data_IF_067546136238
#
_entry.id   IF_067546136238
#
_cell.length_a   1.000
_cell.length_b   1.000
_cell.length_c   1.000
_cell.angle_alpha   90.00
_cell.angle_beta   90.00
_cell.angle_gamma   90.00
#
_symmetry.space_group_name_H-M   'P 1'
#
loop_
_entity.id
_entity.type
_entity.pdbx_description
1 polymer ?
#
# COMPACT_ATOMS: atom_id res chain seq x y z
N UNK A 1 6.96 75.09 10.23
CA UNK A 1 7.65 75.17 10.41
C UNK A 1 8.73 74.35 10.36
N UNK A 2 9.69 74.51 9.81
CA UNK A 2 11.22 73.81 9.95
C UNK A 2 11.45 72.11 9.38
N UNK A 3 12.06 72.28 8.54
CA UNK A 3 12.89 71.29 7.93
C UNK A 3 13.45 70.64 8.74
N UNK A 4 13.75 69.28 8.64
CA UNK A 4 15.07 68.76 9.04
C UNK A 4 15.45 67.21 8.46
N UNK A 5 16.24 67.61 7.07
CA UNK A 5 16.09 66.39 6.38
C UNK A 5 17.93 65.81 6.75
N UNK A 6 17.97 64.56 6.81
CA UNK A 6 19.30 63.79 7.19
C UNK A 6 19.17 63.11 6.43
N UNK A 7 20.04 63.25 5.46
CA UNK A 7 20.79 61.98 4.05
C UNK A 7 22.11 61.35 5.40
N UNK A 8 21.74 59.96 4.98
CA UNK A 8 23.31 59.34 5.75
C UNK A 8 23.00 58.13 4.03
N UNK A 9 24.52 58.51 3.80
CA UNK A 9 25.39 57.67 2.52
C UNK A 9 25.60 56.18 3.21
N UNK A 10 25.30 55.53 1.72
CA UNK A 10 26.02 54.12 1.72
C UNK A 10 26.95 53.80 2.69
N UNK A 11 27.39 52.63 3.08
CA UNK A 11 28.89 52.10 2.99
C UNK A 11 29.06 50.68 2.23
N UNK A 12 28.88 50.34 1.47
CA UNK A 12 29.40 49.47 0.20
C UNK A 12 30.71 48.69 0.88
N UNK A 13 30.22 47.49 1.23
CA UNK A 13 30.87 46.54 2.00
C UNK A 13 31.52 45.26 0.98
N UNK A 14 32.40 45.42 0.42
CA UNK A 14 32.62 44.30 -0.66
C UNK A 14 33.21 43.12 0.37
N UNK A 15 32.58 41.96 0.16
CA UNK A 15 32.92 40.66 0.56
C UNK A 15 33.63 39.76 -0.03
N UNK A 16 34.79 39.37 0.07
CA UNK A 16 35.93 39.00 -1.12
C UNK A 16 35.26 37.51 -0.77
N UNK A 17 34.85 36.52 -1.70
CA UNK A 17 33.99 35.41 -1.42
C UNK A 17 35.39 34.49 -1.69
N UNK A 18 36.11 33.82 -0.92
CA UNK A 18 37.02 32.70 -1.34
C UNK A 18 36.87 31.30 -1.34
N UNK A 19 36.79 30.85 -2.55
CA UNK A 19 36.44 29.18 -2.87
C UNK A 19 37.21 28.51 -2.38
N UNK A 20 36.70 28.04 -1.38
CA UNK A 20 37.30 26.69 -0.87
C UNK A 20 37.21 25.51 -1.24
N UNK A 21 37.86 24.95 -2.47
CA UNK A 21 37.01 23.47 -2.66
C UNK A 21 37.26 22.13 -2.13
N UNK A 22 36.70 21.99 -0.60
CA UNK A 22 36.96 20.86 0.06
C UNK A 22 36.11 19.86 -0.66
N UNK A 23 36.82 18.99 -1.19
CA UNK A 23 36.36 17.30 -2.31
C UNK A 23 35.64 16.47 -0.69
N UNK A 24 34.56 16.63 -0.55
CA UNK A 24 33.66 15.97 0.29
C UNK A 24 33.78 14.25 -0.81
N UNK A 25 34.88 13.48 -0.02
CA UNK A 25 34.23 12.11 -0.48
C UNK A 25 32.74 11.83 0.15
N UNK A 26 31.85 11.61 -0.52
CA UNK A 26 30.29 11.12 -0.08
C UNK A 26 30.44 9.67 -0.17
N UNK A 27 31.02 9.38 1.14
CA UNK A 27 30.63 7.73 1.50
C UNK A 27 29.47 6.80 1.48
N UNK A 28 29.28 6.30 -0.27
CA UNK A 28 27.59 5.73 0.44
C UNK A 28 27.86 4.54 0.93
N UNK A 29 27.26 5.20 2.55
CA UNK A 29 27.13 4.02 3.90
C UNK A 29 25.58 3.51 3.20
N UNK A 30 25.69 2.19 2.25
CA UNK A 30 24.48 1.54 2.55
C UNK A 30 24.01 1.17 3.53
N UNK A 31 22.72 1.74 3.66
CA UNK A 31 21.74 1.03 4.72
C UNK A 31 21.58 -0.51 4.19
N UNK A 32 21.49 -0.85 5.64
CA UNK A 32 20.83 -2.38 5.25
C UNK A 32 19.46 -2.16 4.83
N UNK A 33 19.29 -3.09 3.78
CA UNK A 33 17.92 -3.46 3.56
C UNK A 33 16.49 -3.84 4.53
N UNK A 34 16.50 -3.54 5.43
CA UNK A 34 16.01 -4.08 6.71
C UNK A 34 14.40 -3.40 6.67
N UNK A 35 14.12 -2.97 5.33
CA UNK A 35 12.62 -2.19 5.44
C UNK A 35 11.49 -3.61 4.45
N UNK A 36 12.07 -4.23 3.94
CA UNK A 36 11.37 -5.42 3.11
C UNK A 36 10.44 -6.19 3.21
N UNK A 37 10.95 -6.69 4.65
CA UNK A 37 10.16 -7.69 5.36
C UNK A 37 8.64 -7.30 5.82
N UNK A 38 8.40 -6.34 6.51
CA UNK A 38 7.53 -5.49 7.12
C UNK A 38 6.86 -4.82 5.94
N UNK A 39 6.62 -5.09 4.84
CA UNK A 39 5.73 -4.65 3.63
C UNK A 39 4.39 -5.40 3.90
N UNK A 40 3.03 -4.92 3.90
CA UNK A 40 1.83 -5.82 3.66
C UNK A 40 1.58 -6.00 2.23
N UNK A 41 2.69 -5.82 1.55
CA UNK A 41 1.95 -5.73 -0.20
C UNK A 41 3.57 -6.80 -0.02
N UNK A 42 3.22 -7.73 -1.11
CA UNK A 42 4.58 -8.47 -1.72
C UNK A 42 5.08 -7.52 -2.73
N UNK A 43 6.74 -7.18 -2.37
CA UNK A 43 7.51 -6.83 -2.82
C UNK A 43 7.67 -7.24 -4.21
N UNK A 44 7.13 -6.22 -5.11
CA UNK A 44 7.44 -6.60 -6.80
C UNK A 44 8.70 -5.55 -6.70
N UNK A 45 9.63 -6.86 -7.29
CA UNK A 45 10.96 -6.17 -7.68
C UNK A 45 10.25 -5.78 -8.81
N UNK A 46 10.25 -4.12 -8.88
CA UNK A 46 10.29 -3.44 -9.97
C UNK A 46 11.76 -3.61 -10.96
N UNK A 47 12.40 -4.48 -11.57
CA UNK A 47 12.63 -4.40 -12.16
C UNK A 47 13.05 -3.39 -13.12
N UNK A 48 13.80 -2.15 -13.20
CA UNK A 48 13.56 -1.06 -13.92
C UNK A 48 13.69 -2.44 -15.97
N UNK A 49 12.74 -1.91 -16.35
CA UNK A 49 13.16 -2.64 -17.82
C UNK A 49 14.37 -2.40 -18.45
N UNK A 50 15.04 -3.75 -18.94
CA UNK A 50 16.15 -3.23 -19.45
C UNK A 50 16.33 -2.85 -20.68
N UNK A 51 16.44 -1.82 -21.60
CA UNK A 51 16.71 -1.29 -22.77
C UNK A 51 17.14 -2.38 -23.29
N UNK A 52 16.14 -2.82 -24.07
CA UNK A 52 16.69 -3.82 -24.73
C UNK A 52 17.07 -3.37 -26.69
N UNK A 53 18.72 -3.35 -26.82
CA UNK A 53 18.73 -3.28 -28.13
C UNK A 53 18.17 -3.84 -29.47
N UNK A 54 16.85 -3.53 -29.88
CA UNK A 54 16.21 -4.51 -31.01
C UNK A 54 17.42 -4.86 -32.01
N UNK A 55 18.32 -4.22 -32.16
CA UNK A 55 19.84 -5.01 -33.21
C UNK A 55 20.80 -5.62 -32.49
N UNK A 56 20.50 -6.22 -30.91
CA UNK A 56 21.27 -6.90 -30.43
C UNK A 56 21.59 -7.90 -30.58
N UNK A 57 22.86 -8.67 -31.28
CA UNK A 57 23.15 -9.67 -31.81
C UNK A 57 22.63 -11.18 -30.98
N UNK A 58 22.76 -10.92 -29.08
CA UNK A 58 22.28 -11.86 -28.97
C UNK A 58 20.96 -11.81 -28.27
N UNK A 59 19.62 -11.61 -29.03
CA UNK A 59 18.60 -11.33 -29.00
C UNK A 59 18.02 -12.82 -30.17
N UNK A 60 19.29 -13.23 -31.12
CA UNK A 60 19.35 -14.41 -31.82
C UNK A 60 19.12 -15.61 -31.19
N UNK A 61 17.88 -16.10 -31.53
CA UNK A 61 17.55 -17.99 -30.89
C UNK A 61 19.40 -18.58 -31.48
N UNK A 62 19.75 -19.28 -31.00
CA UNK A 62 20.79 -20.48 -31.08
C UNK A 62 20.02 -21.10 -32.13
N UNK A 63 20.18 -22.03 -33.15
CA UNK A 63 19.66 -22.68 -34.18
C UNK A 63 19.20 -23.84 -33.32
N UNK A 64 17.46 -24.12 -33.83
CA UNK A 64 16.94 -25.50 -32.73
C UNK A 64 16.38 -24.94 -31.77
N UNK A 65 16.29 -23.75 -31.29
CA UNK A 65 15.93 -23.10 -30.07
C UNK A 65 14.53 -22.63 -30.24
N UNK A 66 13.93 -22.73 -28.97
CA UNK A 66 12.58 -22.44 -29.92
C UNK A 66 11.80 -21.65 -28.28
N UNK A 67 11.49 -20.07 -28.85
CA UNK A 67 10.90 -19.67 -27.51
C UNK A 67 9.65 -20.08 -26.51
N UNK A 68 10.09 -19.80 -25.65
CA UNK A 68 9.01 -20.34 -24.53
C UNK A 68 7.84 -19.52 -24.45
N UNK A 69 6.57 -20.82 -24.82
CA UNK A 69 5.51 -19.61 -24.56
C UNK A 69 5.47 -18.22 -23.59
N UNK A 70 5.29 -17.01 -24.56
CA UNK A 70 4.84 -15.76 -23.37
C UNK A 70 4.10 -16.19 -22.32
N UNK A 71 4.79 -15.53 -21.17
CA UNK A 71 4.28 -15.74 -19.89
C UNK A 71 3.59 -14.36 -19.63
N UNK A 72 2.13 -14.47 -19.67
CA UNK A 72 1.50 -12.95 -18.99
C UNK A 72 1.45 -13.22 -17.62
N UNK A 73 2.45 -11.82 -17.13
CA UNK A 73 3.07 -12.06 -15.65
C UNK A 73 2.18 -11.19 -14.75
N UNK A 74 1.03 -10.62 -15.34
CA UNK A 74 0.32 -10.25 -14.05
C UNK A 74 -0.89 -9.32 -14.89
N UNK A 75 -2.10 -9.90 -14.94
CA UNK A 75 -3.52 -9.62 -14.87
C UNK A 75 -3.97 -8.99 -14.12
N UNK A 76 -4.12 -7.91 -13.22
CA UNK A 76 -4.89 -6.86 -12.25
C UNK A 76 -6.12 -6.75 -12.88
N UNK A 77 -7.40 -7.37 -12.70
CA UNK A 77 -8.40 -6.87 -12.74
C UNK A 77 -8.91 -6.03 -10.84
N UNK A 78 -9.28 -4.94 -11.45
CA UNK A 78 -9.87 -3.63 -10.59
C UNK A 78 -11.42 -3.64 -10.20
N UNK A 79 -12.21 -3.53 -9.27
CA UNK A 79 -13.63 -3.39 -9.06
C UNK A 79 -13.98 -2.60 -8.11
N UNK A 80 -14.63 -1.60 -7.94
CA UNK A 80 -14.80 -0.68 -6.92
C UNK A 80 -16.22 -0.27 -7.19
N UNK A 81 -16.78 -0.02 -6.09
CA UNK A 81 -18.09 0.17 -6.07
C UNK A 81 -18.25 1.91 -6.25
N UNK A 82 -19.54 2.45 -6.82
CA UNK A 82 -20.05 3.58 -7.16
C UNK A 82 -19.53 4.47 -5.86
N UNK A 83 -19.60 4.26 -4.66
CA UNK A 83 -19.05 4.66 -3.51
C UNK A 83 -17.90 4.66 -3.46
N UNK A 84 -16.86 3.91 -3.49
CA UNK A 84 -15.72 3.46 -3.28
C UNK A 84 -15.31 2.90 -1.92
N UNK A 85 -16.92 2.43 -1.78
CA UNK A 85 -16.67 1.49 -0.16
C UNK A 85 -15.83 0.07 0.06
N UNK A 86 -16.02 -0.05 -1.59
CA UNK A 86 -15.65 -1.29 -1.39
C UNK A 86 -14.82 -1.42 -2.48
N UNK A 87 -13.14 -2.22 -2.41
CA UNK A 87 -12.63 -2.30 -3.60
C UNK A 87 -12.08 -3.90 -3.45
N UNK A 88 -12.28 -4.49 -4.85
CA UNK A 88 -11.93 -6.17 -5.19
C UNK A 88 -11.08 -5.90 -5.92
N UNK A 89 -9.62 -6.48 -5.67
CA UNK A 89 -8.27 -6.62 -6.31
C UNK A 89 -8.41 -8.25 -6.94
N UNK A 90 -8.10 -8.54 -8.07
CA UNK A 90 -8.15 -10.15 -8.20
C UNK A 90 -6.53 -9.96 -9.07
N UNK A 91 -6.08 -10.76 -8.76
CA UNK A 91 -4.71 -11.06 -9.81
C UNK A 91 -4.97 -12.57 -10.46
N UNK A 92 -3.43 -13.14 -10.78
CA UNK A 92 -3.34 -14.49 -10.75
C UNK A 92 -3.53 -15.83 -9.67
N UNK A 93 -2.98 -14.28 -8.34
CA UNK A 93 -2.49 -15.50 -7.37
C UNK A 93 -3.42 -14.94 -6.70
N UNK A 94 -3.59 -13.76 -6.46
CA UNK A 94 -4.03 -13.35 -4.65
C UNK A 94 -5.62 -12.80 -5.74
N UNK A 95 -6.64 -12.68 -4.07
CA UNK A 95 -7.74 -11.93 -4.45
C UNK A 95 -7.76 -10.94 -2.96
N UNK A 96 -7.90 -9.80 -3.30
CA UNK A 96 -7.91 -8.72 -2.00
C UNK A 96 -8.90 -8.18 -2.06
N UNK A 97 -9.54 -7.54 -1.16
CA UNK A 97 -10.77 -7.00 -0.78
C UNK A 97 -10.58 -5.45 0.33
N UNK A 98 -10.55 -4.68 -0.28
CA UNK A 98 -10.36 -2.87 0.67
C UNK A 98 -11.66 -2.32 0.83
N UNK A 99 -12.02 -2.19 2.26
CA UNK A 99 -13.47 -2.00 2.56
C UNK A 99 -12.68 -1.22 3.34
N UNK A 100 -13.93 0.53 3.36
CA UNK A 100 -13.58 1.92 3.94
C UNK A 100 -14.10 1.40 5.24
N UNK A 101 -13.55 2.04 6.10
CA UNK A 101 -13.56 1.90 7.78
C UNK A 101 -14.75 2.75 7.76
N UNK A 102 -15.63 3.54 7.06
CA UNK A 102 -16.55 4.63 7.68
C UNK A 102 -17.99 3.29 7.58
N UNK A 103 -17.68 2.60 6.10
CA UNK A 103 -18.84 1.25 5.93
C UNK A 103 -18.84 0.24 7.02
N UNK A 104 -17.48 0.07 7.85
CA UNK A 104 -17.74 -0.96 8.48
C UNK A 104 -18.01 -0.49 10.05
N UNK A 105 -17.02 0.44 10.29
CA UNK A 105 -17.22 1.06 11.71
C UNK A 105 -18.09 2.51 11.52
N UNK A 106 -18.67 2.48 13.06
CA UNK A 106 -18.25 4.56 13.72
C UNK A 106 -17.20 5.36 13.60
N UNK A 107 -17.27 6.49 13.47
CA UNK A 107 -16.34 6.95 14.01
C UNK A 107 -15.22 6.95 14.75
N UNK A 108 -13.96 6.97 14.99
CA UNK A 108 -12.73 6.40 15.84
C UNK A 108 -13.31 5.23 16.25
N UNK A 109 -13.79 4.36 15.88
CA UNK A 109 -14.29 2.98 16.50
C UNK A 109 -13.97 1.49 15.77
N UNK A 110 -13.65 0.90 16.51
CA UNK A 110 -13.36 -0.61 15.88
C UNK A 110 -14.55 -1.36 16.11
N UNK A 111 -15.98 -0.86 16.69
CA UNK A 111 -17.51 -1.88 16.55
C UNK A 111 -17.82 -1.66 14.82
N UNK A 112 -17.99 -3.10 14.94
CA UNK A 112 -18.65 -3.42 13.69
C UNK A 112 -20.02 -3.20 13.26
N UNK A 113 -20.77 -2.37 12.15
CA UNK A 113 -21.79 -1.95 11.84
C UNK A 113 -23.09 -3.17 11.86
N UNK A 114 -24.23 -2.93 11.94
CA UNK A 114 -24.90 -3.98 11.88
C UNK A 114 -24.62 -3.99 10.07
N UNK A 115 -24.86 -3.57 9.25
CA UNK A 115 -24.13 -3.57 7.56
C UNK A 115 -22.91 -4.61 7.85
N UNK A 116 -22.08 -4.01 8.30
CA UNK A 116 -20.77 -4.89 8.26
C UNK A 116 -20.69 -6.20 7.88
N UNK A 117 -21.28 -6.66 8.55
CA UNK A 117 -21.63 -8.17 8.92
C UNK A 117 -21.70 -8.93 7.77
N UNK A 118 -22.54 -8.31 7.01
CA UNK A 118 -23.19 -8.82 5.52
C UNK A 118 -22.12 -9.04 4.63
N UNK A 119 -21.30 -7.34 4.38
CA UNK A 119 -20.30 -7.43 3.47
C UNK A 119 -18.66 -8.54 3.99
N UNK A 120 -18.46 -8.61 5.40
CA UNK A 120 -17.64 -9.61 5.81
C UNK A 120 -18.02 -10.99 5.44
N UNK A 121 -19.22 -11.71 5.63
CA UNK A 121 -19.91 -12.36 5.65
C UNK A 121 -19.50 -12.98 3.68
N UNK A 122 -19.91 -11.95 3.27
CA UNK A 122 -19.68 -12.65 1.16
C UNK A 122 -18.14 -12.54 0.97
N UNK A 123 -17.35 -11.92 1.97
CA UNK A 123 -15.89 -11.96 1.82
C UNK A 123 -15.69 -13.78 1.95
N UNK A 124 -16.17 -14.00 3.42
CA UNK A 124 -15.85 -15.12 4.07
C UNK A 124 -16.37 -16.64 2.46
N UNK A 125 -17.76 -16.19 2.23
CA UNK A 125 -18.30 -16.91 1.28
C UNK A 125 -17.05 -17.16 0.27
N UNK A 126 -16.56 -16.07 -0.22
CA UNK A 126 -15.07 -16.05 -1.44
C UNK A 126 -13.58 -16.98 -0.90
N UNK A 127 -13.70 -16.45 0.35
CA UNK A 127 -12.59 -17.19 1.17
C UNK A 127 -13.13 -18.86 0.65
N UNK A 128 -14.45 -19.19 1.31
CA UNK A 128 -14.79 -21.19 0.95
C UNK A 128 -14.69 -21.08 -0.33
N UNK A 129 -15.05 -20.30 -1.24
CA UNK A 129 -14.76 -21.12 -2.41
C UNK A 129 -13.80 -21.02 -3.42
N UNK A 130 -12.34 -20.41 -2.92
CA UNK A 130 -11.55 -20.36 -2.69
C UNK A 130 -10.51 -21.36 -2.71
N UNK A 131 -10.91 -22.08 -1.57
CA UNK A 131 -10.31 -22.96 -0.58
C UNK A 131 -8.83 -22.61 -0.39
N UNK A 132 -9.34 -21.08 0.37
CA UNK A 132 -7.74 -21.04 0.99
C UNK A 132 -7.93 -20.99 2.45
N UNK A 133 -6.33 -21.73 2.40
CA UNK A 133 -5.66 -21.90 3.75
C UNK A 133 -4.93 -20.76 4.45
N UNK A 134 -4.62 -19.90 4.21
CA UNK A 134 -4.31 -18.70 4.46
C UNK A 134 -5.03 -17.53 4.18
N UNK A 135 -4.81 -16.59 5.57
CA UNK A 135 -5.99 -14.85 4.76
C UNK A 135 -5.05 -14.21 5.73
N UNK A 136 -5.24 -12.83 5.24
CA UNK A 136 -4.57 -11.70 5.75
C UNK A 136 -5.65 -10.66 6.11
N UNK A 137 -5.67 -9.90 7.17
CA UNK A 137 -6.82 -8.84 7.53
C UNK A 137 -5.68 -7.73 8.08
N UNK A 138 -5.79 -6.68 7.42
CA UNK A 138 -5.03 -5.28 7.89
C UNK A 138 -5.74 -4.41 7.68
N UNK A 139 -5.62 -3.55 8.92
CA UNK A 139 -6.03 -2.44 9.33
C UNK A 139 -5.12 -1.27 8.97
N UNK A 140 -5.65 -0.21 8.22
CA UNK A 140 -4.85 1.13 8.07
C UNK A 140 -6.00 2.58 8.50
N UNK A 141 -4.85 3.25 8.81
CA UNK A 141 -5.73 4.53 8.56
C UNK A 141 -5.59 5.65 8.35
N UNK A 142 -5.84 7.08 8.08
CA UNK A 142 -5.15 8.25 7.61
C UNK A 142 -3.93 8.73 8.22
N UNK A 143 -3.47 9.96 8.16
CA UNK A 143 -2.55 10.61 8.71
C UNK A 143 -3.28 11.87 9.95
N UNK A 144 -4.23 11.42 10.54
CA UNK A 144 -4.65 12.50 11.26
C UNK A 144 -5.04 12.04 12.49
N UNK A 145 -4.47 12.81 13.82
CA UNK A 145 -4.35 12.52 15.04
C UNK A 145 -2.48 12.01 15.01
N UNK A 146 -2.57 11.06 16.06
CA UNK A 146 -1.64 10.39 16.80
C UNK A 146 -1.06 9.20 16.02
N UNK A 147 -0.14 8.88 15.81
CA UNK A 147 0.49 7.77 14.87
C UNK A 147 0.36 6.18 15.83
N UNK A 148 0.21 6.72 17.08
CA UNK A 148 0.28 5.84 17.97
C UNK A 148 -1.52 5.51 18.47
N UNK A 149 -1.78 6.03 18.13
CA UNK A 149 -3.33 5.88 18.23
C UNK A 149 -3.86 5.21 16.60
N UNK A 150 -3.30 5.68 15.45
CA UNK A 150 -3.57 5.11 14.64
C UNK A 150 -3.22 3.53 14.16
N UNK A 151 -2.02 3.05 15.82
CA UNK A 151 -1.42 1.96 15.27
C UNK A 151 -2.75 0.63 15.90
N UNK A 152 -2.82 1.83 17.24
CA UNK A 152 -3.79 0.84 17.92
C UNK A 152 -5.13 0.90 17.07
N UNK A 153 -5.62 1.70 16.88
CA UNK A 153 -7.32 2.05 15.78
C UNK A 153 -7.42 0.73 14.66
N UNK A 154 -6.19 0.88 14.02
CA UNK A 154 -6.14 -0.40 12.67
C UNK A 154 -5.92 -1.62 12.90
N UNK A 155 -5.21 -2.17 14.59
CA UNK A 155 -4.86 -3.17 14.57
C UNK A 155 -6.28 -3.80 15.36
N UNK A 156 -6.85 -2.96 16.44
CA UNK A 156 -8.36 -3.03 16.44
C UNK A 156 -9.79 -3.42 15.87
N UNK A 157 -9.60 -2.86 14.72
CA UNK A 157 -10.25 -2.80 13.36
C UNK A 157 -10.15 -4.32 12.64
N UNK A 158 -8.73 -4.29 12.82
CA UNK A 158 -8.28 -6.27 11.84
C UNK A 158 -8.37 -6.60 12.63
N UNK A 159 -8.66 -6.97 14.00
CA UNK A 159 -9.32 -7.83 14.79
C UNK A 159 -11.03 -8.45 14.65
N UNK A 160 -11.62 -6.81 15.00
CA UNK A 160 -13.23 -7.26 14.79
C UNK A 160 -13.53 -7.58 13.56
N UNK A 161 -13.14 -7.24 12.22
CA UNK A 161 -13.00 -8.48 10.91
C UNK A 161 -12.50 -9.61 10.97
N UNK A 162 -11.47 -9.54 11.19
CA UNK A 162 -10.88 -11.40 11.76
C UNK A 162 -12.16 -12.15 12.35
N UNK A 163 -12.74 -11.47 14.17
CA UNK A 163 -13.49 -12.27 14.53
C UNK A 163 -15.08 -12.68 13.59
N UNK A 164 -15.28 -11.89 12.78
CA UNK A 164 -16.39 -11.89 12.40
C UNK A 164 -16.12 -13.63 11.54
N UNK A 165 -14.62 -13.21 10.51
CA UNK A 165 -14.40 -14.37 9.30
C UNK A 165 -13.99 -15.60 10.18
N UNK A 166 -13.50 -15.01 11.03
CA UNK A 166 -13.03 -16.88 12.06
C UNK A 166 -14.16 -17.48 12.65
N UNK A 167 -15.65 -16.91 13.36
CA UNK A 167 -16.71 -17.54 13.20
C UNK A 167 -17.10 -18.09 12.31
N UNK A 168 -16.84 -17.44 10.72
CA UNK A 168 -17.75 -17.87 9.61
C UNK A 168 -17.23 -18.99 8.82
N UNK A 169 -15.59 -19.16 9.39
CA UNK A 169 -15.02 -20.01 8.58
C UNK A 169 -14.10 -21.07 9.26
N UNK A 170 -15.16 -21.08 10.83
CA UNK A 170 -14.85 -22.38 11.89
C UNK A 170 -15.09 -23.58 11.05
N UNK A 171 -14.11 -24.40 11.60
CA UNK A 171 -13.94 -25.81 10.95
C UNK A 171 -12.99 -25.73 9.20
N UNK A 172 -12.61 -24.43 9.03
CA UNK A 172 -12.10 -24.55 7.56
C UNK A 172 -10.65 -24.83 7.73
N UNK A 173 -9.87 -24.74 8.67
CA UNK A 173 -8.40 -24.84 8.79
C UNK A 173 -7.33 -23.63 8.65
N UNK A 174 -8.42 -22.70 8.30
CA UNK A 174 -7.56 -21.42 7.90
C UNK A 174 -6.77 -20.88 8.83
N UNK A 175 -5.40 -20.09 8.55
CA UNK A 175 -4.57 -19.61 8.99
C UNK A 175 -4.76 -18.41 9.02
N UNK A 176 -4.92 -17.01 10.19
CA UNK A 176 -5.17 -15.78 9.75
C UNK A 176 -3.86 -15.23 10.14
N UNK A 177 -3.45 -13.85 9.40
CA UNK A 177 -2.36 -12.88 9.65
C UNK A 177 -3.20 -11.88 10.19
N UNK A 178 -3.18 -11.06 11.33
CA UNK A 178 -4.14 -9.58 11.75
C UNK A 178 -2.95 -8.99 12.00
N UNK A 179 -2.62 -7.75 11.49
CA UNK A 179 -2.24 -6.41 11.75
C UNK A 179 -2.88 -4.92 11.53
N UNK A 180 -2.03 -4.43 11.98
CA UNK A 180 -2.33 -2.77 11.99
C UNK A 180 -1.23 -2.21 11.33
N UNK A 181 -1.53 -1.38 10.63
CA UNK A 181 -0.66 -0.70 10.28
C UNK A 181 -0.24 1.05 10.50
N UNK A 182 -1.65 1.62 11.00
CA UNK A 182 -1.70 3.17 11.21
C UNK A 182 -1.36 3.31 9.68
N UNK A 183 -0.74 4.45 9.78
CA UNK A 183 -0.92 5.64 8.57
C UNK A 183 0.16 5.22 7.61
N UNK A 184 0.95 4.03 7.87
CA UNK A 184 2.14 3.72 6.83
C UNK A 184 2.02 3.41 5.51
N UNK A 185 1.01 3.32 4.97
CA UNK A 185 1.01 2.36 3.80
C UNK A 185 -0.50 3.29 3.23
N UNK A 186 0.25 4.65 3.08
CA UNK A 186 -1.07 5.31 2.22
C UNK A 186 -1.52 4.71 0.68
N UNK A 187 -2.68 4.42 0.43
CA UNK A 187 -3.23 3.95 -1.27
C UNK A 187 -3.56 5.45 -2.12
N UNK A 188 -3.69 6.77 -1.49
CA UNK A 188 -4.38 7.88 -1.97
C UNK A 188 -4.05 9.12 -0.88
N UNK A 189 -3.69 10.41 -1.73
CA UNK A 189 -3.58 11.50 -0.90
C UNK A 189 -4.04 11.78 0.37
N UNK A 190 -3.11 12.34 1.11
CA UNK A 190 -3.64 12.39 2.85
C UNK A 190 -4.05 13.97 2.75
N UNK A 191 -3.68 14.55 1.83
CA UNK A 191 -3.90 15.96 1.82
C UNK A 191 -5.34 16.36 1.60
N UNK A 192 -6.53 15.30 0.83
CA UNK A 192 -7.60 15.33 0.80
C UNK A 192 -8.65 14.24 1.47
N UNK A 193 -9.93 14.81 1.72
CA UNK A 193 -10.63 13.77 2.38
C UNK A 193 -11.17 12.45 1.72
N UNK A 194 -10.68 12.38 0.42
CA UNK A 194 -11.54 12.01 -0.04
C UNK A 194 -9.87 10.54 -0.37
N UNK A 195 -9.10 11.47 -0.57
CA UNK A 195 -8.02 10.48 0.00
C UNK A 195 -7.32 9.59 1.08
N UNK A 196 -8.20 10.50 2.10
CA UNK A 196 -8.31 10.19 3.60
C UNK A 196 -8.94 8.53 3.74
N UNK A 197 -10.62 8.99 3.24
CA UNK A 197 -11.28 7.97 3.53
C UNK A 197 -10.83 6.66 2.31
N UNK A 198 -10.12 6.49 1.22
CA UNK A 198 -9.23 5.19 1.00
C UNK A 198 -8.55 4.76 1.94
N UNK A 199 -7.37 5.72 2.76
CA UNK A 199 -6.38 5.29 3.44
C UNK A 199 -7.13 4.89 4.96
N UNK A 200 -8.39 5.15 4.87
CA UNK A 200 -9.16 4.55 6.57
C UNK A 200 -9.68 3.01 5.86
N UNK A 201 -8.98 1.91 5.84
CA UNK A 201 -9.73 1.06 5.38
C UNK A 201 -9.10 -0.30 6.20
N UNK A 202 -10.21 -1.68 6.03
CA UNK A 202 -9.45 -3.06 6.44
C UNK A 202 -9.10 -3.49 4.98
N UNK A 203 -7.73 -4.16 4.90
CA UNK A 203 -7.58 -5.29 3.62
C UNK A 203 -7.67 -6.46 4.38
N UNK A 204 -8.61 -7.69 3.12
CA UNK A 204 -8.77 -8.61 3.20
C UNK A 204 -7.75 -9.30 2.09
N UNK A 205 -7.27 -9.93 2.10
CA UNK A 205 -6.77 -10.78 1.45
C UNK A 205 -6.20 -12.26 1.13
N UNK A 206 -6.61 -13.40 0.02
CA UNK A 206 -5.98 -14.57 0.48
C UNK A 206 -5.55 -14.67 -1.00
N UNK A 207 -4.86 -16.23 -1.10
CA UNK A 207 -4.32 -17.06 -2.43
C UNK A 207 -5.49 -16.95 -3.18
N UNK A 208 -5.76 -17.42 -3.97
CA UNK A 208 -6.59 -17.71 -5.63
C UNK A 208 -6.36 -19.23 -5.50
N UNK A 209 -7.42 -19.87 -5.66
CA UNK A 209 -7.34 -21.26 -6.25
C UNK A 209 -6.28 -21.32 -7.36
N UNK A 210 -5.42 -22.18 -7.35
CA UNK A 210 -4.99 -22.62 -8.88
C UNK A 210 -5.99 -23.24 -9.96
N UNK A 211 -6.04 -22.84 -10.92
CA UNK A 211 -7.12 -23.06 -12.11
C UNK A 211 -8.33 -22.57 -12.13
N UNK A 212 -9.20 -21.85 -11.34
CA UNK A 212 -10.25 -20.44 -11.10
C UNK A 212 -9.56 -19.54 -12.40
N UNK A 213 -9.38 -19.68 -13.61
CA UNK A 213 -9.39 -18.81 -14.38
C UNK A 213 -10.65 -19.20 -15.37
N UNK A 214 -11.35 -18.46 -15.52
CA UNK A 214 -12.80 -18.98 -16.37
C UNK A 214 -13.32 -16.94 -17.06
#
# INVERSE_FOLDING_TARGET
MSSAIISTQGVRARVAMTVLAGAMAFGVVAAPDAAAEDSPYPSASAEVPVKVDPNDTDLKLPDGATLAAPKVLDIKSVIEDLGGEERREDTNTDIKFALQAEVLFGKDSAKLSSAANGRINAIAAEIKKQDAKKVRVFGFTDNLGSSAHGDVLSKQRAEAVHNVLESSLSGSGITFEIRGYGEQYPIADNGTEEGRKKNRRVEVSFLRAEGSQS
#
